data_IF_831173998721
#
_entry.id   IF_831173998721
#
_cell.length_a   1.000
_cell.length_b   1.000
_cell.length_c   1.000
_cell.angle_alpha   90.00
_cell.angle_beta   90.00
_cell.angle_gamma   90.00
#
_symmetry.space_group_name_H-M   'P 1'
#
loop_
_entity.id
_entity.type
_entity.pdbx_description
1 polymer ?
#
# COMPACT_ATOMS: atom_id res chain seq x y z
N UNK A 1 -26.57 5.81 15.75
CA UNK A 1 -25.03 5.97 15.11
C UNK A 1 -24.71 3.94 15.45
N UNK A 2 -24.05 3.66 14.57
CA UNK A 2 -23.16 2.30 14.62
C UNK A 2 -22.22 2.42 15.87
N UNK A 3 -22.23 1.07 17.13
CA UNK A 3 -21.96 2.05 18.27
C UNK A 3 -20.61 1.30 18.31
N UNK A 4 -20.52 0.36 17.56
CA UNK A 4 -18.56 -0.17 17.09
C UNK A 4 -17.78 1.23 16.61
N UNK A 5 -18.24 1.93 16.33
CA UNK A 5 -17.59 3.35 15.80
C UNK A 5 -16.68 3.72 17.32
N UNK A 6 -17.15 3.32 17.77
CA UNK A 6 -16.31 4.07 19.50
C UNK A 6 -15.04 3.31 19.74
N UNK A 7 -14.81 2.09 19.35
CA UNK A 7 -13.67 1.57 18.75
C UNK A 7 -12.80 2.12 17.57
N UNK A 8 -12.78 2.80 17.17
CA UNK A 8 -12.27 3.45 16.06
C UNK A 8 -12.09 4.90 16.42
N UNK A 9 -10.59 5.26 16.03
CA UNK A 9 -10.40 6.55 15.73
C UNK A 9 -10.26 7.09 14.62
N UNK A 10 -10.69 8.48 14.27
CA UNK A 10 -10.40 9.35 13.18
C UNK A 10 -8.79 8.88 12.36
N UNK A 11 -8.40 8.52 11.40
CA UNK A 11 -7.39 8.80 10.78
C UNK A 11 -6.68 9.99 11.26
N UNK A 12 -5.37 9.83 11.98
CA UNK A 12 -4.75 11.07 12.19
C UNK A 12 -3.81 11.55 11.16
N UNK A 13 -3.43 12.62 10.27
CA UNK A 13 -2.72 12.67 9.12
C UNK A 13 -1.59 13.13 9.58
N UNK A 14 0.19 12.96 9.75
CA UNK A 14 0.90 13.28 10.77
C UNK A 14 0.71 14.81 10.14
N UNK A 15 1.41 15.96 10.88
CA UNK A 15 1.25 16.98 10.64
C UNK A 15 1.85 17.65 9.52
N UNK A 16 1.14 18.81 9.45
CA UNK A 16 1.70 19.60 7.90
C UNK A 16 3.45 19.94 7.69
N UNK A 17 3.96 20.16 7.08
CA UNK A 17 4.69 21.11 7.48
C UNK A 17 4.91 22.38 7.67
N UNK A 18 4.17 23.12 7.73
CA UNK A 18 3.77 24.16 8.10
C UNK A 18 3.19 24.16 10.11
N UNK A 19 2.49 23.32 10.25
CA UNK A 19 2.31 23.36 11.49
C UNK A 19 3.36 22.25 12.71
N UNK A 20 4.31 21.78 11.53
CA UNK A 20 5.36 21.45 12.26
C UNK A 20 6.51 22.14 12.52
N UNK A 21 7.07 23.07 11.87
CA UNK A 21 7.30 24.47 12.31
C UNK A 21 7.19 25.48 13.00
N UNK A 22 5.89 25.67 13.42
CA UNK A 22 5.50 26.48 14.30
C UNK A 22 5.44 25.25 15.65
N UNK A 23 5.55 24.09 15.56
CA UNK A 23 5.28 23.40 16.92
C UNK A 23 6.55 23.11 17.57
N UNK A 24 7.60 22.76 16.67
CA UNK A 24 8.79 22.58 16.42
C UNK A 24 10.17 23.92 16.58
N UNK A 25 9.60 25.00 16.12
CA UNK A 25 10.35 26.12 15.87
C UNK A 25 11.66 25.54 14.93
N UNK A 26 11.43 24.73 13.70
CA UNK A 26 12.12 24.33 12.74
C UNK A 26 12.63 25.76 11.59
N UNK A 27 13.52 25.85 11.71
CA UNK A 27 14.04 26.68 10.48
C UNK A 27 14.81 25.52 9.20
N UNK A 28 14.39 25.89 8.57
CA UNK A 28 14.55 25.23 6.65
C UNK A 28 13.75 24.76 6.34
N UNK A 29 13.84 23.81 5.47
CA UNK A 29 12.95 23.22 4.37
C UNK A 29 12.49 22.04 5.36
N UNK A 30 11.34 21.28 5.28
CA UNK A 30 10.62 19.97 5.56
C UNK A 30 10.43 19.00 4.79
N UNK A 31 10.91 18.19 4.74
CA UNK A 31 10.81 17.16 3.46
C UNK A 31 9.46 15.99 4.51
N UNK A 32 8.78 15.77 3.67
CA UNK A 32 7.17 14.67 3.77
C UNK A 32 7.91 13.32 3.20
N UNK A 33 8.00 12.51 4.81
CA UNK A 33 8.73 11.46 4.21
C UNK A 33 7.96 10.24 5.51
N UNK A 34 6.70 10.62 4.86
CA UNK A 34 5.97 9.82 6.29
C UNK A 34 5.24 9.07 5.47
N UNK A 35 4.50 9.06 3.99
CA UNK A 35 3.03 8.03 3.57
C UNK A 35 3.85 7.69 2.26
N UNK A 36 5.22 7.68 1.96
CA UNK A 36 5.41 6.48 1.00
C UNK A 36 5.52 6.53 -0.20
N UNK A 37 5.47 8.71 -0.49
CA UNK A 37 4.66 8.98 -1.90
C UNK A 37 6.11 8.55 -3.07
N UNK A 38 6.36 8.79 -3.65
CA UNK A 38 7.66 8.73 -4.97
C UNK A 38 7.90 10.13 -5.40
N UNK A 39 8.83 10.50 -4.51
CA UNK A 39 9.67 11.74 -4.40
C UNK A 39 9.90 12.26 -6.16
N UNK A 40 9.98 11.52 -6.64
CA UNK A 40 10.82 11.49 -8.50
C UNK A 40 9.19 12.27 -9.06
N UNK A 41 8.04 12.10 -8.55
CA UNK A 41 6.93 12.38 -9.23
C UNK A 41 6.35 11.42 -10.22
N UNK A 42 5.03 11.86 -10.92
CA UNK A 42 4.92 11.21 -11.74
C UNK A 42 5.98 11.39 -13.17
N UNK A 43 5.74 10.13 -14.65
CA UNK A 43 5.91 10.33 -15.64
C UNK A 43 5.37 11.66 -16.51
N UNK A 44 5.82 12.85 -17.45
CA UNK A 44 6.12 14.09 -17.72
C UNK A 44 4.71 13.36 -18.47
N UNK A 45 5.16 12.83 -19.28
CA UNK A 45 3.02 12.17 -20.20
C UNK A 45 2.07 12.78 -19.36
N UNK A 46 2.11 11.97 -17.66
CA UNK A 46 0.70 12.46 -17.30
C UNK A 46 0.39 14.01 -17.22
N UNK A 47 1.75 14.84 -17.21
CA UNK A 47 1.35 16.03 -17.35
C UNK A 47 1.04 16.26 -18.18
N UNK A 48 0.81 16.13 -19.55
CA UNK A 48 0.47 16.13 -20.82
C UNK A 48 -1.09 15.95 -20.96
N UNK A 49 -1.34 14.67 -20.48
CA UNK A 49 -2.36 13.70 -20.58
C UNK A 49 -3.32 15.02 -19.90
N UNK A 50 -3.27 15.06 -18.49
CA UNK A 50 -4.07 16.05 -17.95
C UNK A 50 -4.06 17.46 -18.45
N UNK A 51 -3.55 17.69 -19.04
CA UNK A 51 -3.24 19.41 -19.99
C UNK A 51 -3.98 19.28 -20.91
N UNK A 52 -3.77 17.58 -21.75
CA UNK A 52 -5.05 17.85 -23.19
C UNK A 52 -6.43 17.68 -22.80
N UNK A 53 -7.15 17.27 -21.63
CA UNK A 53 -8.25 16.87 -21.39
C UNK A 53 -8.95 18.08 -19.82
N UNK A 54 -8.14 19.38 -20.13
CA UNK A 54 -8.42 19.69 -18.79
C UNK A 54 -10.00 20.59 -19.56
N UNK A 55 -10.43 21.13 -20.38
CA UNK A 55 -11.35 21.25 -21.05
C UNK A 55 -12.78 20.26 -20.82
N UNK A 56 -12.43 19.13 -20.44
CA UNK A 56 -13.33 18.59 -20.26
C UNK A 56 -13.88 17.93 -19.12
N UNK A 57 -13.45 19.12 -17.91
CA UNK A 57 -13.77 18.99 -16.80
C UNK A 57 -15.69 18.77 -16.02
N UNK A 58 -16.09 19.72 -16.80
CA UNK A 58 -17.32 19.74 -16.66
C UNK A 58 -18.20 18.59 -16.90
N UNK A 59 -17.55 17.53 -17.59
CA UNK A 59 -18.53 16.15 -17.88
C UNK A 59 -18.18 15.31 -16.60
N UNK A 60 -19.23 14.23 -16.21
CA UNK A 60 -18.87 13.34 -15.40
C UNK A 60 -17.84 12.14 -16.57
N UNK A 61 -17.04 11.41 -15.47
CA UNK A 61 -16.47 10.34 -16.22
C UNK A 61 -17.06 9.58 -16.49
N UNK A 62 -16.53 8.60 -18.01
CA UNK A 62 -17.53 7.20 -18.09
C UNK A 62 -17.77 6.30 -16.68
N UNK A 63 -18.64 5.59 -17.04
CA UNK A 63 -18.74 4.82 -15.55
C UNK A 63 -17.63 3.30 -15.93
N UNK A 64 -17.03 3.23 -14.85
CA UNK A 64 -15.59 1.79 -14.55
C UNK A 64 -14.96 2.33 -15.58
N UNK A 65 -14.51 3.33 -15.98
CA UNK A 65 -13.46 3.43 -16.69
C UNK A 65 -12.57 2.92 -17.75
N UNK A 66 -12.99 2.62 -18.54
CA UNK A 66 -13.17 1.98 -19.60
C UNK A 66 -12.08 1.83 -20.36
N UNK A 67 -11.11 2.89 -20.61
CA UNK A 67 -9.89 3.33 -21.32
C UNK A 67 -8.61 3.12 -20.18
N UNK A 68 -8.99 3.10 -18.96
CA UNK A 68 -7.72 2.25 -18.09
C UNK A 68 -7.71 1.11 -17.72
N UNK A 69 -9.63 0.81 -17.81
CA UNK A 69 -9.80 -1.09 -17.89
C UNK A 69 -9.38 -1.98 -19.05
N UNK A 70 -9.33 -0.91 -19.99
CA UNK A 70 -8.12 -1.67 -21.66
C UNK A 70 -6.48 -1.95 -21.44
N UNK A 71 -6.29 -0.29 -21.22
CA UNK A 71 -5.15 -0.05 -20.43
C UNK A 71 -4.41 -1.27 -19.73
N UNK A 72 -4.95 -1.46 -18.45
CA UNK A 72 -4.72 -2.61 -17.62
C UNK A 72 -5.05 -4.14 -17.78
N UNK A 73 -5.79 -4.30 -18.40
CA UNK A 73 -6.10 -5.47 -19.46
C UNK A 73 -5.15 -5.84 -20.36
N UNK A 74 -4.78 -4.67 -21.25
CA UNK A 74 -3.57 -5.50 -22.24
C UNK A 74 -2.01 -5.47 -21.60
N UNK A 75 -2.15 -4.54 -20.19
CA UNK A 75 -0.67 -4.63 -19.51
C UNK A 75 -0.83 -6.07 -18.91
N UNK A 76 -2.04 -6.59 -18.44
CA UNK A 76 -1.33 -7.95 -17.30
C UNK A 76 -1.95 -9.22 -17.95
N UNK A 77 -2.31 -8.82 -18.76
CA UNK A 77 -3.41 -9.80 -19.74
C UNK A 77 -4.14 -10.46 -19.12
N UNK A 78 -4.86 -9.68 -18.56
CA UNK A 78 -6.49 -10.53 -17.73
C UNK A 78 -7.40 -9.93 -18.42
N UNK A 79 -8.46 -10.48 -18.49
CA UNK A 79 -9.65 -10.32 -19.11
C UNK A 79 -10.44 -8.68 -18.32
N UNK A 80 -11.05 -8.12 -19.05
CA UNK A 80 -11.52 -7.06 -18.27
C UNK A 80 -12.87 -7.12 -17.32
N UNK A 81 -13.28 -8.14 -17.63
CA UNK A 81 -14.59 -8.46 -16.08
C UNK A 81 -14.11 -8.76 -14.61
N UNK A 82 -12.49 -8.92 -15.07
CA UNK A 82 -11.37 -9.32 -13.76
C UNK A 82 -11.29 -7.93 -13.25
N UNK A 83 -11.73 -7.07 -13.28
CA UNK A 83 -11.18 -5.76 -12.86
C UNK A 83 -11.79 -4.90 -12.54
N UNK A 84 -12.02 -3.77 -11.47
CA UNK A 84 -12.41 -3.20 -10.75
C UNK A 84 -12.08 -2.11 -10.02
N UNK A 85 -11.80 -0.71 -10.69
CA UNK A 85 -11.33 0.46 -9.88
C UNK A 85 -12.48 1.05 -8.29
N UNK A 86 -11.20 1.67 -7.89
CA UNK A 86 -11.69 2.56 -6.55
C UNK A 86 -10.87 3.85 -6.86
N UNK A 87 -11.16 5.01 -5.93
CA UNK A 87 -10.61 6.12 -5.78
C UNK A 87 -9.69 5.84 -4.57
N UNK A 88 -8.21 5.12 -5.27
CA UNK A 88 -7.64 4.58 -4.66
C UNK A 88 -7.59 3.34 -4.10
N UNK A 89 -6.90 2.35 -3.47
CA UNK A 89 -7.13 1.14 -2.57
C UNK A 89 -7.66 1.34 -1.26
N UNK A 90 -7.81 2.45 -0.86
CA UNK A 90 -8.93 2.76 0.49
C UNK A 90 -10.35 2.15 -0.01
N UNK A 91 -10.53 2.95 -0.81
CA UNK A 91 -11.97 3.02 -1.50
C UNK A 91 -12.28 1.18 -1.95
N UNK A 92 -11.30 0.80 -2.58
CA UNK A 92 -11.13 -0.89 -2.84
C UNK A 92 -11.27 -1.65 -1.73
N UNK A 93 -10.48 -1.59 -0.80
CA UNK A 93 -10.69 -2.17 0.59
C UNK A 93 -12.02 -1.78 1.08
N UNK A 94 -12.74 -0.45 1.34
CA UNK A 94 -13.99 -0.28 1.43
C UNK A 94 -15.33 -1.05 0.96
N UNK A 95 -14.96 -1.78 -0.54
CA UNK A 95 -15.76 -1.67 -1.07
C UNK A 95 -15.72 -3.56 -0.97
N UNK A 96 -14.71 -4.62 -0.61
CA UNK A 96 -14.45 -5.59 -0.53
C UNK A 96 -14.68 -5.89 0.94
N UNK A 97 -14.94 -5.19 1.92
CA UNK A 97 -15.13 -5.14 2.98
C UNK A 97 -16.81 -4.98 3.33
N UNK A 98 -17.28 -4.19 2.91
CA UNK A 98 -18.63 -4.01 2.73
C UNK A 98 -19.45 -5.10 2.13
N UNK A 99 -18.71 -5.70 0.78
CA UNK A 99 -19.51 -6.76 0.12
C UNK A 99 -19.45 -8.02 0.72
N UNK A 100 -18.72 -8.22 1.51
CA UNK A 100 -18.45 -9.65 2.47
C UNK A 100 -18.65 -9.53 3.40
N UNK A 101 -18.57 -8.76 4.18
CA UNK A 101 -18.53 -8.88 5.46
C UNK A 101 -20.02 -8.25 6.35
N UNK A 102 -20.44 -9.09 7.06
CA UNK A 102 -21.92 -8.99 7.73
C UNK A 102 -21.56 -8.98 9.43
N UNK A 103 -22.40 -8.67 10.27
CA UNK A 103 -22.18 -8.21 11.56
C UNK A 103 -22.16 -9.53 12.41
N UNK A 104 -20.68 -10.09 13.04
CA UNK A 104 -20.10 -11.41 13.63
C UNK A 104 -19.42 -12.13 12.61
N UNK A 105 -18.79 -11.82 11.54
CA UNK A 105 -17.76 -12.45 10.19
C UNK A 105 -16.76 -12.15 10.98
N UNK A 106 -15.88 -13.10 10.61
CA UNK A 106 -14.47 -13.11 10.92
C UNK A 106 -12.98 -12.49 10.06
N UNK A 107 -12.52 -11.60 9.90
CA UNK A 107 -11.41 -11.17 9.27
C UNK A 107 -9.79 -11.57 10.11
N UNK A 108 -8.79 -12.36 9.19
CA UNK A 108 -7.61 -12.61 9.97
C UNK A 108 -7.12 -12.41 8.84
N UNK A 109 -5.98 -11.18 9.73
CA UNK A 109 -4.58 -10.52 9.14
C UNK A 109 -3.38 -10.35 9.90
N UNK A 110 -2.62 -9.65 9.62
CA UNK A 110 -1.92 -10.13 10.68
C UNK A 110 -1.90 -8.36 11.66
N UNK A 111 -0.93 -8.11 12.94
CA UNK A 111 -1.03 -7.30 13.72
C UNK A 111 -0.84 -5.67 13.53
N UNK A 112 0.60 -5.67 12.89
CA UNK A 112 1.39 -4.63 12.24
C UNK A 112 1.12 -4.93 10.78
N UNK A 113 -0.15 -4.50 10.10
CA UNK A 113 0.25 -4.04 8.39
C UNK A 113 -1.11 -3.16 8.25
N UNK A 114 -1.72 -3.05 7.04
CA UNK A 114 -2.15 -1.47 6.40
C UNK A 114 -3.35 -1.46 7.21
N UNK A 115 -3.76 -0.07 8.39
CA UNK A 115 -4.57 -0.23 9.31
C UNK A 115 -6.59 -0.30 8.82
N UNK A 116 -6.15 -0.23 7.29
CA UNK A 116 -7.50 -0.28 6.80
C UNK A 116 -8.11 -1.49 6.69
N UNK A 117 -7.79 -2.33 6.58
CA UNK A 117 -8.09 -3.52 6.91
C UNK A 117 -9.39 -3.87 7.67
N UNK A 118 -8.42 -3.58 9.55
CA UNK A 118 -8.91 -3.79 10.90
C UNK A 118 -10.30 -2.55 10.96
N UNK A 119 -10.03 -1.40 10.12
CA UNK A 119 -10.83 0.22 10.27
C UNK A 119 -12.02 -0.47 9.81
N UNK A 120 -11.80 -1.00 8.32
CA UNK A 120 -13.23 -1.44 7.64
C UNK A 120 -14.00 -2.55 8.26
N UNK A 121 -13.02 -3.68 8.78
CA UNK A 121 -13.76 -4.83 9.12
C UNK A 121 -14.63 -4.13 10.67
N UNK A 122 -14.13 -3.68 11.46
CA UNK A 122 -14.97 -2.82 12.40
C UNK A 122 -16.63 -2.21 12.43
N UNK A 123 -15.79 -1.32 10.96
CA UNK A 123 -17.08 -0.38 10.46
C UNK A 123 -18.53 -1.49 10.26
N UNK A 124 -17.82 -2.98 9.61
CA UNK A 124 -19.25 -3.32 9.18
C UNK A 124 -19.49 -4.42 10.09
N UNK A 125 -18.80 -4.27 11.59
CA UNK A 125 -19.07 -5.11 12.77
C UNK A 125 -18.15 -6.59 12.88
N UNK A 126 -17.39 -6.75 11.90
CA UNK A 126 -16.87 -7.93 11.82
C UNK A 126 -15.80 -8.11 12.90
N UNK A 127 -15.41 -9.36 13.22
CA UNK A 127 -14.49 -9.47 14.60
C UNK A 127 -12.97 -9.50 13.42
N UNK A 128 -12.38 -9.32 14.21
CA UNK A 128 -10.65 -9.44 13.38
C UNK A 128 -9.43 -10.14 14.72
N UNK A 129 -9.17 -11.40 13.73
CA UNK A 129 -7.87 -11.84 14.84
C UNK A 129 -7.10 -11.51 13.69
N UNK A 130 -5.94 -10.80 14.73
CA UNK A 130 -4.69 -10.22 14.35
C UNK A 130 -3.48 -11.51 14.64
N UNK A 131 -2.93 -12.01 13.30
CA UNK A 131 -1.72 -12.68 14.21
C UNK A 131 -0.26 -11.52 14.21
N UNK A 132 0.31 -12.09 15.34
CA UNK A 132 1.69 -11.47 15.06
C UNK A 132 2.86 -11.80 14.33
N UNK A 133 3.19 -10.52 14.12
CA UNK A 133 4.43 -10.46 13.16
C UNK A 133 5.76 -11.66 13.25
N UNK A 134 6.50 -12.88 12.36
CA UNK A 134 7.63 -13.48 12.50
C UNK A 134 8.64 -12.61 12.15
N UNK A 135 9.58 -12.27 13.06
CA UNK A 135 11.10 -11.78 12.06
C UNK A 135 10.37 -10.34 11.47
N UNK A 136 9.42 -10.10 11.59
CA UNK A 136 8.91 -8.52 11.00
C UNK A 136 8.15 -8.76 9.68
N UNK A 137 7.91 -10.13 9.50
CA UNK A 137 6.95 -10.58 8.57
C UNK A 137 6.18 -10.91 8.89
N UNK A 138 4.88 -11.23 7.67
CA UNK A 138 3.93 -11.98 8.10
C UNK A 138 3.82 -13.30 8.42
N UNK A 139 3.60 -14.19 9.16
CA UNK A 139 3.19 -15.65 9.58
C UNK A 139 2.28 -16.41 9.57
N UNK A 140 2.67 -16.35 7.45
CA UNK A 140 1.42 -17.10 6.91
C UNK A 140 0.63 -18.64 8.00
N UNK A 141 1.41 -19.05 8.21
CA UNK A 141 1.46 -20.54 9.10
C UNK A 141 0.81 -20.44 9.84
N UNK A 142 1.00 -19.59 10.94
CA UNK A 142 0.27 -18.54 12.14
C UNK A 142 -0.91 -18.00 11.33
N UNK A 143 -1.20 -17.52 10.68
CA UNK A 143 -2.38 -17.24 9.71
C UNK A 143 -3.35 -18.18 9.25
N UNK A 144 -2.71 -18.99 8.84
CA UNK A 144 -3.41 -20.58 8.36
C UNK A 144 -4.12 -21.03 9.50
N UNK A 145 -3.58 -21.06 10.59
CA UNK A 145 -3.67 -21.79 11.81
C UNK A 145 -5.26 -21.28 12.39
N UNK A 146 -5.96 -20.27 12.35
CA UNK A 146 -6.80 -19.17 12.57
C UNK A 146 -7.25 -19.33 11.53
N UNK A 147 -7.59 -19.33 10.20
CA UNK A 147 -8.42 -19.60 9.22
C UNK A 147 -9.34 -21.10 9.98
N UNK A 148 -10.73 -20.62 10.12
CA UNK A 148 -11.60 -21.42 9.84
C UNK A 148 -12.89 -21.16 9.41
N UNK A 149 -13.99 -21.91 9.45
CA UNK A 149 -15.22 -22.23 9.21
C UNK A 149 -15.72 -20.27 9.38
N UNK A 150 -15.94 -20.15 10.10
CA UNK A 150 -16.29 -18.66 10.76
C UNK A 150 -15.36 -17.21 9.94
N UNK A 151 -14.27 -17.75 9.17
CA UNK A 151 -13.15 -16.69 8.39
C UNK A 151 -14.35 -16.36 6.99
N UNK A 152 -14.37 -14.96 7.14
CA UNK A 152 -15.33 -14.60 5.75
C UNK A 152 -13.65 -13.89 5.17
N UNK A 153 -12.58 -13.59 5.61
CA UNK A 153 -11.87 -12.73 4.66
C UNK A 153 -10.68 -12.96 5.42
N UNK A 154 -9.35 -13.11 4.33
CA UNK A 154 -7.82 -12.87 4.95
C UNK A 154 -7.61 -11.50 3.89
N UNK A 155 -6.30 -10.46 4.63
CA UNK A 155 -6.25 -10.09 4.17
C UNK A 155 -4.19 -10.27 4.37
N UNK A 156 -3.76 -9.77 3.49
CA UNK A 156 -2.39 -10.22 3.25
C UNK A 156 -1.74 -8.97 2.91
N UNK A 157 -0.75 -8.45 3.03
CA UNK A 157 -0.14 -7.11 2.32
C UNK A 157 1.53 -7.69 1.81
N UNK A 158 1.82 -7.97 1.13
CA UNK A 158 2.55 -7.73 0.23
C UNK A 158 3.47 -6.80 -1.00
N UNK A 159 4.61 -6.54 -0.62
CA UNK A 159 5.27 -6.17 0.67
C UNK A 159 4.86 -5.49 1.86
N UNK A 160 4.58 -5.70 3.08
CA UNK A 160 4.04 -5.31 3.62
C UNK A 160 4.33 -3.81 4.05
N UNK A 161 3.46 -3.13 4.50
CA UNK A 161 3.60 -1.81 5.63
C UNK A 161 2.92 -1.79 6.54
N UNK A 162 4.00 -1.87 7.74
CA UNK A 162 5.09 -1.08 7.73
C UNK A 162 6.31 -1.31 7.89
N UNK A 163 6.36 -2.86 7.75
CA UNK A 163 7.60 -3.40 7.69
C UNK A 163 8.82 -3.23 6.44
N UNK A 164 8.41 -3.27 5.52
CA UNK A 164 8.60 -3.58 3.96
C UNK A 164 8.88 -4.41 3.55
N UNK A 165 9.03 -5.64 4.41
CA UNK A 165 9.19 -7.23 4.13
C UNK A 165 7.98 -7.97 3.18
N UNK A 166 8.17 -8.81 2.70
CA UNK A 166 7.59 -9.80 2.19
C UNK A 166 7.55 -11.53 2.50
N UNK A 167 7.17 -12.10 2.07
CA UNK A 167 6.94 -13.62 1.57
C UNK A 167 6.89 -14.18 0.06
N UNK A 168 7.71 -14.85 -0.17
CA UNK A 168 7.63 -15.45 -1.41
C UNK A 168 7.00 -16.22 -1.88
N UNK A 169 7.43 -16.69 -3.49
CA UNK A 169 6.11 -17.67 -3.84
C UNK A 169 5.45 -18.58 -3.58
N UNK A 170 6.76 -19.15 -3.20
CA UNK A 170 6.42 -21.20 -2.65
C UNK A 170 5.51 -20.70 -1.42
N UNK A 171 5.99 -19.48 -0.11
CA UNK A 171 5.60 -19.23 0.90
C UNK A 171 3.77 -19.00 0.68
N UNK A 172 3.72 -17.77 -0.31
CA UNK A 172 1.84 -18.24 -0.72
C UNK A 172 1.22 -19.39 -1.42
N UNK A 173 1.58 -19.71 -2.65
CA UNK A 173 1.33 -21.09 -2.91
C UNK A 173 0.73 -22.17 -2.27
N UNK A 174 2.02 -22.35 -1.51
CA UNK A 174 1.50 -23.11 -0.04
C UNK A 174 0.42 -22.55 0.97
N UNK A 175 0.51 -21.45 1.32
CA UNK A 175 -0.52 -20.89 2.16
C UNK A 175 -1.63 -21.19 1.58
N UNK A 176 -2.41 -20.22 0.17
CA UNK A 176 -3.24 -20.99 -0.38
C UNK A 176 -3.92 -22.79 -0.79
N UNK A 177 -3.12 -22.92 -0.80
CA UNK A 177 -3.31 -24.71 -1.33
C UNK A 177 -4.32 -25.13 0.21
N UNK A 178 -4.19 -24.24 0.88
CA UNK A 178 -4.52 -24.81 2.78
C UNK A 178 -5.83 -24.24 2.88
N UNK A 179 -5.91 -22.78 2.29
CA UNK A 179 -6.96 -22.07 2.50
C UNK A 179 -8.26 -22.48 1.79
N UNK A 180 -9.07 -22.40 2.48
CA UNK A 180 -10.69 -22.80 2.13
C UNK A 180 -10.73 -22.17 0.74
N UNK A 181 -12.34 -22.93 -0.29
CA UNK A 181 -12.17 -22.36 -1.55
C UNK A 181 -13.04 -20.91 -1.36
N UNK A 182 -14.22 -21.05 -0.23
CA UNK A 182 -15.17 -20.17 0.34
C UNK A 182 -14.63 -18.68 1.04
N UNK A 183 -13.06 -18.87 1.92
CA UNK A 183 -12.05 -17.79 2.14
C UNK A 183 -11.68 -16.97 1.14
N UNK A 184 -12.39 -15.60 0.81
CA UNK A 184 -11.29 -15.03 -0.49
C UNK A 184 -10.03 -14.17 0.60
N UNK A 185 -9.16 -14.60 0.12
CA UNK A 185 -7.56 -14.19 -0.09
C UNK A 185 -7.35 -12.65 -0.82
N UNK A 186 -6.85 -11.30 0.31
CA UNK A 186 -6.65 -10.51 -0.66
C UNK A 186 -5.21 -10.18 -0.55
N UNK A 187 -4.64 -9.75 -1.68
CA UNK A 187 -3.35 -9.72 -1.26
C UNK A 187 -2.77 -8.20 -2.02
N UNK A 188 -2.85 -7.51 -1.04
CA UNK A 188 -2.61 -6.06 -1.37
C UNK A 188 -1.02 -5.89 -1.71
N UNK A 189 -0.87 -5.63 -2.97
CA UNK A 189 0.59 -5.04 -3.65
C UNK A 189 0.79 -3.91 -4.09
N UNK A 190 0.61 -3.31 -3.05
CA UNK A 190 0.26 -1.53 -2.95
C UNK A 190 2.16 -0.99 -3.46
N UNK A 191 3.03 -2.19 -3.07
CA UNK A 191 4.48 -1.64 -3.56
C UNK A 191 4.86 -2.77 -4.68
N UNK A 192 4.35 -3.32 -5.21
CA UNK A 192 4.80 -4.49 -5.98
C UNK A 192 5.96 -3.77 -6.88
N UNK A 193 5.78 -2.61 -7.47
CA UNK A 193 6.77 -2.26 -8.61
C UNK A 193 7.90 -1.54 -8.12
N UNK A 194 8.20 -1.40 -6.57
CA UNK A 194 9.35 -1.55 -5.66
C UNK A 194 10.04 -2.86 -5.59
N UNK A 195 9.55 -4.03 -6.01
CA UNK A 195 10.45 -5.10 -5.56
C UNK A 195 11.15 -5.76 -6.70
N UNK A 196 12.30 -6.01 -6.32
CA UNK A 196 13.46 -6.02 -6.98
C UNK A 196 14.13 -8.22 -6.79
N UNK A 197 13.36 -8.66 -5.34
CA UNK A 197 13.60 -10.20 -5.26
C UNK A 197 12.68 -11.07 -6.42
N UNK A 198 13.34 -11.58 -6.62
CA UNK A 198 13.64 -12.46 -8.00
C UNK A 198 12.35 -13.54 -7.79
N UNK A 199 11.86 -14.03 -6.32
CA UNK A 199 11.42 -15.18 -5.70
C UNK A 199 10.26 -14.47 -5.33
N UNK A 200 9.61 -13.12 -5.66
CA UNK A 200 8.84 -12.71 -5.28
C UNK A 200 7.48 -13.43 -6.15
N UNK A 201 6.33 -13.54 -5.29
CA UNK A 201 5.13 -13.96 -6.24
C UNK A 201 4.81 -13.73 -7.57
N UNK A 202 4.27 -14.87 -8.16
CA UNK A 202 3.49 -14.16 -9.30
C UNK A 202 2.47 -14.22 -9.00
N UNK A 203 1.67 -13.32 -8.64
CA UNK A 203 0.41 -13.29 -7.59
C UNK A 203 -1.00 -13.62 -9.04
N UNK A 204 -0.65 -13.18 -10.48
CA UNK A 204 -1.38 -13.29 -11.60
C UNK A 204 -1.63 -15.07 -11.56
N UNK A 205 -0.39 -15.30 -12.17
CA UNK A 205 -0.10 -17.25 -12.15
C UNK A 205 -1.23 -17.63 -11.19
N UNK A 206 -0.71 -17.15 -9.61
CA UNK A 206 -1.45 -17.84 -8.65
C UNK A 206 -2.78 -17.79 -8.96
N UNK A 207 -3.48 -16.58 -9.11
CA UNK A 207 -5.02 -16.53 -9.22
C UNK A 207 -5.53 -17.55 -10.27
N UNK A 208 -4.90 -17.81 -11.21
CA UNK A 208 -5.11 -18.49 -12.09
C UNK A 208 -5.36 -20.56 -11.83
N UNK A 209 -4.77 -20.59 -10.73
CA UNK A 209 -4.92 -21.63 -9.89
C UNK A 209 -5.49 -21.65 -8.37
N UNK A 210 -5.77 -20.67 -8.01
CA UNK A 210 -6.57 -20.76 -7.04
C UNK A 210 -7.94 -19.37 -7.11
N UNK A 211 -9.33 -19.89 -7.55
CA UNK A 211 -10.50 -19.00 -7.44
C UNK A 211 -10.22 -18.03 -6.49
N UNK A 212 -10.39 -18.43 -5.43
CA UNK A 212 -10.60 -17.49 -4.02
C UNK A 212 -9.14 -16.61 -3.91
N UNK A 213 -8.22 -16.19 -4.32
CA UNK A 213 -6.66 -15.41 -4.45
C UNK A 213 -7.18 -14.06 -5.69
N UNK A 214 -7.04 -12.97 -4.54
CA UNK A 214 -7.37 -11.38 -5.48
C UNK A 214 -6.47 -10.82 -5.14
N UNK A 215 -5.88 -9.76 -6.04
CA UNK A 215 -4.80 -9.11 -5.92
C UNK A 215 -4.98 -7.41 -5.48
N UNK A 216 -4.78 -6.39 -5.13
CA UNK A 216 -5.17 -5.19 -5.05
C UNK A 216 -3.59 -4.74 -6.12
N UNK A 217 -4.15 -3.29 -6.46
CA UNK A 217 -2.91 -2.48 -7.24
C UNK A 217 -3.08 -1.27 -7.16
N UNK A 218 -1.90 -0.11 -7.29
CA UNK A 218 -2.34 1.61 -7.20
C UNK A 218 -1.35 2.32 -7.92
N UNK A 219 -1.90 3.07 -8.19
CA UNK A 219 -0.84 3.91 -8.81
C UNK A 219 -0.59 5.36 -8.02
N UNK A 220 -1.06 4.82 -6.78
CA UNK A 220 -0.28 6.31 -5.53
C UNK A 220 1.07 6.05 -5.01
N UNK A 221 1.96 4.88 -5.57
CA UNK A 221 3.24 4.74 -4.89
C UNK A 221 3.90 5.05 -6.46
N UNK A 222 4.62 3.87 -6.98
CA UNK A 222 5.85 3.97 -8.04
C UNK A 222 5.22 4.82 -9.17
N UNK A 223 4.20 4.66 -9.63
CA UNK A 223 3.34 5.53 -10.37
C UNK A 223 3.25 6.98 -10.39
N UNK A 224 3.45 7.68 -8.99
CA UNK A 224 3.58 8.80 -8.58
C UNK A 224 2.24 9.95 -8.43
N UNK A 225 0.79 8.95 -8.39
CA UNK A 225 -0.04 9.39 -8.57
C UNK A 225 -1.27 9.63 -7.23
N UNK A 226 -0.63 9.52 -6.28
CA UNK A 226 -1.01 9.68 -4.71
C UNK A 226 -2.44 10.78 -4.66
N UNK A 227 -2.01 11.91 -5.36
CA UNK A 227 -2.79 13.15 -5.63
C UNK A 227 -4.19 12.69 -6.28
N UNK A 228 -3.98 11.68 -7.00
CA UNK A 228 -5.21 11.52 -8.34
C UNK A 228 -5.86 10.19 -7.93
N UNK A 229 -5.56 9.67 -6.65
CA UNK A 229 -6.72 8.93 -6.27
C UNK A 229 -7.06 7.33 -7.38
N UNK A 230 -6.05 6.73 -8.05
CA UNK A 230 -6.74 5.63 -8.23
C UNK A 230 -6.11 4.37 -7.85
N UNK A 231 -6.53 2.91 -7.68
CA UNK A 231 -6.64 2.36 -7.33
C UNK A 231 -7.38 0.72 -7.80
N UNK A 232 -7.31 -0.38 -8.12
CA UNK A 232 -7.76 -1.65 -8.88
C UNK A 232 -7.43 -3.01 -8.13
N UNK A 233 -8.45 -3.65 -7.97
CA UNK A 233 -8.10 -4.96 -8.11
C UNK A 233 -8.28 -5.45 -9.07
N UNK A 234 -8.08 -7.22 -9.38
CA UNK A 234 -7.84 -8.35 -9.98
C UNK A 234 -9.04 -9.25 -9.30
N UNK A 235 -9.93 -9.81 -9.63
CA UNK A 235 -10.25 -10.63 -8.97
C UNK A 235 -11.25 -11.94 -10.25
N UNK A 236 -12.00 -12.94 -9.55
CA UNK A 236 -12.72 -13.88 -10.20
C UNK A 236 -13.92 -12.47 -10.86
N UNK A 237 -14.27 -12.93 -11.96
CA UNK A 237 -15.52 -11.87 -12.68
C UNK A 237 -16.78 -12.17 -11.40
N UNK A 238 -17.31 -13.56 -11.49
CA UNK A 238 -17.96 -13.47 -9.96
C UNK A 238 -18.12 -12.14 -9.28
N UNK A 239 -16.82 -12.57 -8.21
CA UNK A 239 -16.51 -11.31 -7.23
C UNK A 239 -16.68 -9.76 -7.55
N UNK A 240 -16.04 -9.58 -8.79
CA UNK A 240 -16.27 -8.28 -9.75
C UNK A 240 -17.45 -7.88 -9.43
N UNK A 241 -18.61 -8.82 -10.12
CA UNK A 241 -19.81 -8.34 -10.85
C UNK A 241 -20.51 -8.09 -9.15
N UNK A 242 -20.27 -8.57 -8.13
CA UNK A 242 -20.79 -8.57 -6.74
C UNK A 242 -20.23 -6.97 -6.67
N UNK A 243 -18.99 -6.93 -6.32
CA UNK A 243 -18.63 -5.64 -5.81
C UNK A 243 -18.74 -4.65 -6.68
N UNK A 244 -19.08 -4.41 -7.71
CA UNK A 244 -19.42 -3.38 -8.71
C UNK A 244 -20.95 -2.95 -8.59
N UNK A 245 -21.83 -3.74 -7.40
CA UNK A 245 -22.76 -3.13 -7.50
C UNK A 245 -22.84 -2.33 -6.15
N UNK A 246 -21.71 -2.02 -5.31
CA UNK A 246 -21.63 -1.41 -4.19
C UNK A 246 -20.49 -0.32 -4.63
N UNK A 247 -20.08 -0.29 -6.23
CA UNK A 247 -18.92 0.91 -6.25
C UNK A 247 -19.91 1.93 -6.31
N UNK A 248 -19.41 3.45 -6.11
CA UNK A 248 -19.99 4.37 -6.08
C UNK A 248 -19.90 4.58 -7.53
N UNK A 249 -21.16 5.71 -7.87
CA UNK A 249 -20.88 5.91 -9.61
C UNK A 249 -19.73 7.17 -9.75
N UNK A 250 -19.03 7.22 -10.89
CA UNK A 250 -17.95 7.92 -11.19
C UNK A 250 -17.27 8.01 -9.98
N UNK A 251 -16.73 6.98 -9.07
CA UNK A 251 -15.86 7.01 -8.52
C UNK A 251 -14.02 7.33 -8.59
N UNK A 252 -13.73 6.95 -9.80
CA UNK A 252 -12.17 7.66 -10.39
C UNK A 252 -12.95 8.66 -11.57
N UNK A 253 -12.09 9.65 -11.16
CA UNK A 253 -12.44 11.30 -11.62
C UNK A 253 -11.92 10.78 -13.55
N UNK A 254 -12.42 11.83 -14.59
CA UNK A 254 -11.97 11.49 -16.10
C UNK A 254 -10.14 11.72 -15.97
N UNK A 255 -10.04 12.87 -15.44
CA UNK A 255 -8.43 13.23 -15.41
C UNK A 255 -7.62 12.12 -14.60
N UNK A 256 -7.99 11.24 -13.55
CA UNK A 256 -7.43 10.47 -12.72
C UNK A 256 -7.24 9.24 -13.97
N UNK A 257 -8.67 8.72 -14.61
CA UNK A 257 -8.27 7.66 -15.88
C UNK A 257 -7.52 8.38 -16.80
N UNK A 258 -7.25 9.27 -17.38
CA UNK A 258 -6.18 9.89 -18.27
C UNK A 258 -4.89 9.61 -17.64
N UNK A 259 -4.71 10.37 -16.50
CA UNK A 259 -3.27 10.09 -16.06
C UNK A 259 -2.90 9.06 -15.62
N UNK A 260 -3.54 8.28 -15.29
CA UNK A 260 -2.83 6.78 -15.47
C UNK A 260 -2.79 5.83 -16.21
N UNK A 261 -3.27 5.72 -17.32
CA UNK A 261 -3.33 5.32 -18.60
C UNK A 261 -2.26 5.70 -19.25
N UNK A 262 -1.78 7.25 -18.84
CA UNK A 262 -0.43 7.56 -19.07
C UNK A 262 0.68 7.29 -18.51
N UNK A 263 0.54 7.14 -17.46
CA UNK A 263 1.30 6.47 -15.93
C UNK A 263 1.69 4.97 -16.78
N UNK A 264 0.68 4.30 -16.87
CA UNK A 264 1.40 3.08 -17.14
C UNK A 264 1.98 2.49 -18.67
N UNK A 265 1.52 3.44 -19.76
CA UNK A 265 2.37 3.28 -20.47
C UNK A 265 3.77 3.95 -20.79
N UNK A 266 3.98 4.48 -19.62
CA UNK A 266 5.83 4.95 -20.02
C UNK A 266 6.67 4.01 -18.57
N UNK A 267 6.44 2.87 -18.86
CA UNK A 267 7.33 1.90 -18.52
C UNK A 267 8.82 1.71 -18.05
N UNK A 268 9.14 2.32 -19.06
CA UNK A 268 10.40 3.16 -18.53
C UNK A 268 10.64 4.36 -17.76
N UNK A 269 9.89 5.26 -17.80
CA UNK A 269 9.78 6.16 -16.91
C UNK A 269 9.72 5.21 -15.12
N UNK A 270 8.72 4.71 -15.02
CA UNK A 270 8.55 3.38 -13.45
C UNK A 270 9.76 2.65 -13.85
N UNK A 271 10.53 2.59 -14.24
CA UNK A 271 11.67 1.12 -14.28
C UNK A 271 12.60 2.26 -14.01
N UNK A 272 13.17 3.30 -14.37
CA UNK A 272 14.04 4.49 -13.91
C UNK A 272 13.68 4.52 -12.25
N UNK A 273 12.36 5.36 -11.85
CA UNK A 273 12.52 5.98 -10.69
C UNK A 273 12.55 4.58 -9.66
N UNK A 274 11.47 3.24 -10.14
CA UNK A 274 11.99 2.15 -8.65
C UNK A 274 13.27 2.03 -9.29
N UNK A 275 14.28 1.92 -9.81
CA UNK A 275 15.46 1.59 -9.81
C UNK A 275 16.00 2.71 -9.12
N UNK A 276 16.10 4.02 -9.18
CA UNK A 276 17.06 4.83 -8.50
C UNK A 276 16.31 4.92 -6.95
N UNK A 277 15.25 4.30 -6.53
CA UNK A 277 14.85 4.10 -4.95
C UNK A 277 15.28 3.00 -4.65
N UNK A 278 15.54 1.96 -5.16
CA UNK A 278 16.41 0.83 -4.89
C UNK A 278 17.93 1.25 -4.95
N UNK A 279 18.38 1.67 -5.37
CA UNK A 279 19.78 2.04 -5.33
C UNK A 279 20.00 3.05 -3.67
N UNK A 280 19.19 4.38 -3.67
CA UNK A 280 18.99 4.79 -2.67
C UNK A 280 18.13 3.67 -1.08
N UNK A 281 17.55 2.65 -1.42
CA UNK A 281 17.72 1.73 -0.29
C UNK A 281 18.67 1.14 0.54
N UNK A 282 18.99 0.69 -0.83
CA UNK A 282 20.65 -0.02 -0.24
C UNK A 282 21.48 0.56 0.62
N UNK A 283 21.55 1.95 -0.22
CA UNK A 283 22.67 2.96 0.82
C UNK A 283 22.17 2.94 3.02
N UNK A 284 21.03 2.29 3.12
CA UNK A 284 20.33 2.37 4.52
C UNK A 284 20.84 0.90 5.02
N UNK A 285 21.08 -0.09 4.03
CA UNK A 285 22.03 -1.37 4.64
C UNK A 285 23.15 -1.40 4.74
N UNK A 286 23.93 -0.25 4.56
CA UNK A 286 25.04 -0.63 4.13
C UNK A 286 25.82 0.48 5.10
N UNK A 287 24.91 0.55 5.84
CA UNK A 287 25.13 1.31 7.89
C UNK A 287 25.59 -0.11 8.89
N UNK A 288 26.63 0.45 9.57
CA UNK A 288 26.87 -0.54 10.50
C UNK A 288 25.54 -1.10 11.11
N UNK A 289 24.97 -0.22 11.85
CA UNK A 289 23.25 -0.42 12.25
C UNK A 289 22.06 -1.12 11.60
N UNK A 290 22.71 -1.98 10.18
CA UNK A 290 21.50 -1.99 9.69
C UNK A 290 20.89 -3.41 10.27
N UNK A 291 21.53 -4.09 11.38
CA UNK A 291 20.68 -4.97 11.88
C UNK A 291 19.40 -4.41 12.87
N UNK A 292 19.59 -2.86 13.13
CA UNK A 292 18.18 -2.85 13.34
C UNK A 292 16.83 -2.35 12.44
N UNK A 293 16.75 -2.61 11.13
CA UNK A 293 16.05 -2.49 9.70
C UNK A 293 15.91 -3.79 9.31
N UNK A 294 14.35 -3.52 9.10
CA UNK A 294 13.90 -4.94 8.63
C UNK A 294 14.41 -4.58 7.05
N UNK A 295 14.82 -5.92 6.42
CA UNK A 295 14.97 -6.07 4.86
C UNK A 295 13.23 -5.68 3.86
N UNK A 296 13.83 -4.78 3.37
CA UNK A 296 12.51 -3.65 2.18
C UNK A 296 12.48 -4.29 1.23
N UNK A 297 11.14 -4.52 0.47
CA UNK A 297 10.85 -4.39 -1.06
C UNK A 297 10.12 -3.09 -1.29
N UNK A 298 10.05 -2.22 -0.31
CA UNK A 298 9.23 -1.07 -0.83
C UNK A 298 9.91 0.28 -1.51
N UNK A 299 9.38 1.22 -1.35
CA UNK A 299 9.72 2.64 -1.33
C UNK A 299 10.31 3.46 0.26
N UNK A 300 10.26 3.08 1.45
CA UNK A 300 10.53 3.06 2.57
C UNK A 300 11.48 2.23 3.27
N UNK A 301 11.94 1.88 4.24
CA UNK A 301 12.64 1.43 5.30
C UNK A 301 11.79 1.29 6.68
N UNK A 302 11.62 0.34 7.49
CA UNK A 302 11.43 0.36 8.95
C UNK A 302 12.83 0.22 9.76
N UNK A 303 13.11 1.12 10.78
CA UNK A 303 13.80 0.58 11.57
C UNK A 303 13.45 0.63 13.13
N UNK A 304 13.79 -0.70 13.54
CA UNK A 304 13.40 -1.30 15.06
C UNK A 304 14.14 -0.35 16.21
N UNK A 305 13.73 0.07 17.45
CA UNK A 305 14.13 0.64 18.30
C UNK A 305 13.02 0.89 19.21
N UNK A 306 13.54 0.48 20.66
CA UNK A 306 12.87 1.33 21.83
C UNK A 306 12.60 2.87 21.70
N UNK A 307 13.66 3.56 21.31
CA UNK A 307 13.90 4.89 21.23
C UNK A 307 12.77 5.39 20.09
N UNK A 308 11.33 5.03 20.16
CA UNK A 308 10.98 5.84 18.98
C UNK A 308 10.90 7.03 18.67
N UNK A 309 10.35 7.55 19.93
CA UNK A 309 10.07 9.12 19.93
C UNK A 309 11.43 9.82 19.61
N UNK A 310 12.48 9.17 20.38
CA UNK A 310 13.92 10.22 20.50
C UNK A 310 14.52 9.87 18.92
N UNK A 311 14.14 9.13 18.20
CA UNK A 311 14.78 8.36 16.63
C UNK A 311 13.71 9.27 15.60
N UNK A 312 12.06 9.71 15.90
CA UNK A 312 11.67 10.30 15.23
C UNK A 312 11.88 11.97 15.54
N UNK A 313 12.15 12.42 16.93
CA UNK A 313 12.88 13.74 16.97
C UNK A 313 13.51 14.17 15.83
N UNK A 314 14.80 13.16 16.03
CA UNK A 314 16.24 13.58 15.89
C UNK A 314 15.88 13.63 13.97
N UNK A 315 15.23 12.95 13.12
CA UNK A 315 15.08 12.59 11.82
C UNK A 315 14.63 14.11 11.71
N UNK A 316 13.23 14.55 12.71
CA UNK A 316 12.79 15.70 12.63
C UNK A 316 12.92 17.03 12.62
N UNK A 317 14.09 17.22 13.46
CA UNK A 317 15.71 18.24 13.66
C UNK A 317 16.58 18.28 12.24
N UNK A 318 16.41 17.13 11.59
CA UNK A 318 17.02 17.32 10.18
C UNK A 318 16.43 17.85 8.82
N UNK A 319 14.98 18.10 9.72
CA UNK A 319 14.24 18.53 8.29
C UNK A 319 13.05 17.31 7.61
N UNK A 320 13.48 15.79 8.25
CA UNK A 320 12.66 14.91 7.66
C UNK A 320 11.73 13.99 8.71
N UNK A 321 10.27 14.62 7.70
CA UNK A 321 9.06 14.22 8.58
C UNK A 321 9.05 12.55 8.30
N UNK A 322 9.26 11.76 9.04
CA UNK A 322 8.83 10.17 9.34
C UNK A 322 7.49 9.72 9.79
N UNK A 323 7.42 8.47 9.74
CA UNK A 323 6.45 8.17 10.47
C UNK A 323 6.64 6.92 11.27
N UNK A 324 6.20 7.06 12.94
CA UNK A 324 6.57 6.30 14.02
C UNK A 324 5.26 5.66 14.24
N UNK A 325 5.41 4.30 14.79
CA UNK A 325 5.13 3.35 14.95
C UNK A 325 5.53 2.58 16.30
N UNK A 326 4.74 1.74 17.65
CA UNK A 326 5.08 1.37 18.80
C UNK A 326 6.11 0.28 18.81
N UNK A 327 6.83 0.10 17.65
CA UNK A 327 8.12 -0.63 17.52
C UNK A 327 9.43 -0.57 16.76
N UNK A 328 9.19 1.30 16.11
CA UNK A 328 10.33 1.61 15.11
C UNK A 328 9.43 2.94 14.41
N UNK A 329 10.40 3.07 13.45
CA UNK A 329 9.66 4.44 12.34
C UNK A 329 9.93 4.35 11.17
N UNK A 330 9.02 3.93 10.23
CA UNK A 330 9.13 3.92 9.01
C UNK A 330 9.32 5.24 8.70
N UNK A 331 10.67 5.07 7.19
CA UNK A 331 11.11 6.43 6.57
C UNK A 331 11.11 5.91 5.26
N UNK A 332 10.42 6.86 4.47
CA UNK A 332 10.11 6.53 2.90
C UNK A 332 11.39 7.20 2.54
N UNK A 333 12.06 6.87 1.50
CA UNK A 333 13.23 6.72 0.61
C UNK A 333 12.89 8.23 -0.20
N UNK A 334 14.02 9.36 0.38
CA UNK A 334 14.17 10.11 -0.46
C UNK A 334 15.05 10.68 -1.35
N UNK A 335 15.04 11.92 -1.71
CA UNK A 335 16.43 11.92 -2.76
C UNK A 335 17.48 11.56 -1.73
N UNK A 336 18.70 11.46 -2.80
CA UNK A 336 20.06 11.69 -2.45
C UNK A 336 20.20 12.95 -1.02
N UNK A 337 20.13 13.97 -1.11
CA UNK A 337 20.57 14.95 -0.37
C UNK A 337 19.68 14.80 1.03
N UNK A 338 18.41 14.39 0.90
CA UNK A 338 17.40 13.76 2.21
C UNK A 338 18.00 12.64 2.93
N UNK A 339 18.19 11.65 1.76
CA UNK A 339 18.57 10.60 2.52
C UNK A 339 20.19 10.50 3.04
N UNK A 340 20.73 11.29 2.71
CA UNK A 340 22.85 11.81 3.52
C UNK A 340 21.85 12.06 5.10
N UNK A 341 21.45 13.12 4.90
CA UNK A 341 20.83 13.85 6.04
C UNK A 341 20.54 12.54 7.54
N UNK A 342 19.42 11.71 6.80
CA UNK A 342 19.17 10.46 7.49
C UNK A 342 19.92 9.72 7.97
N UNK A 343 21.18 9.08 7.12
CA UNK A 343 21.99 8.19 7.05
C UNK A 343 22.60 8.89 8.07
N UNK A 344 23.14 10.25 7.99
CA UNK A 344 23.94 10.57 9.15
C UNK A 344 23.35 10.65 10.98
N UNK A 345 22.48 10.89 10.85
CA UNK A 345 21.49 10.72 12.04
C UNK A 345 21.30 9.36 12.49
N UNK A 346 21.18 8.12 11.50
CA UNK A 346 20.70 6.85 11.79
C UNK A 346 22.15 6.28 12.17
N UNK A 347 23.14 6.91 11.70
CA UNK A 347 24.72 6.24 11.86
C UNK A 347 25.64 6.59 13.28
N UNK A 348 24.65 7.74 14.14
CA UNK A 348 25.23 7.72 15.27
C UNK A 348 23.97 7.77 16.35
N UNK A 349 22.51 7.35 15.89
CA UNK A 349 21.67 7.15 16.39
C UNK A 349 22.58 6.22 17.78
N UNK A 350 21.57 6.28 19.32
CA UNK A 350 22.28 4.58 20.07
C UNK A 350 20.22 4.00 20.05
N UNK A 351 20.15 3.02 19.84
CA UNK A 351 18.95 2.35 19.45
C UNK A 351 18.61 1.30 20.65
N UNK A 352 19.25 1.29 21.49
CA UNK A 352 19.30 0.80 22.63
C UNK A 352 18.82 1.03 24.11
#
# INVERSE_FOLDING_TARGET
MKEQLNQLSAYQPGLSPRALKEKYGIEGDLYKLASNENLYGPSPKVKEAISAHLDELYYYPETGSPTLKTAISKHLNVDQSRILFGAGLDEVILMISRAVLTPGDTIVTSEATFGQYYHNAIVESANVIQVPLKDGGFDLEGILKEVNEDTSLVWLCNPNNPTGTYFNHESLDSFLSQVPLHVPVIIDEAYFEFVTAEDYPDTLALQQKYDNAFLLRTFSKAYGLAGLRVGYVVASEHAIEKWNIIRPPFNVTRISEYAAVAALEDQQYLKEVTHKNSVERERFYQLPQSEYFLPSQTNFIFVKTKRVNELYEALLNVGCITRSFPTGVRITIGFKEQNDKMLEVLSNFKYE
#
